data_IF_963660269616
#
_entry.id   IF_963660269616
#
_cell.length_a   1.000
_cell.length_b   1.000
_cell.length_c   1.000
_cell.angle_alpha   90.00
_cell.angle_beta   90.00
_cell.angle_gamma   90.00
#
_symmetry.space_group_name_H-M   'P 1'
#
loop_
_entity.id
_entity.type
_entity.pdbx_description
1 polymer ?
#
# COMPACT_ATOMS: atom_id res chain seq x y z
N UNK A 1 -6.41 -13.42 2.69
CA UNK A 1 -5.19 -13.42 2.96
C UNK A 1 -4.74 -13.32 4.32
N UNK A 2 -3.21 -13.55 5.43
CA UNK A 2 -3.27 -13.33 6.44
C UNK A 2 -2.91 -11.81 6.28
N UNK A 3 -3.37 -10.85 7.47
CA UNK A 3 -3.72 -9.25 7.90
C UNK A 3 -1.46 -9.21 7.67
N UNK A 4 -0.90 -9.86 8.27
CA UNK A 4 0.22 -8.97 8.41
C UNK A 4 0.80 -9.59 6.99
N UNK A 5 0.50 -10.35 6.24
CA UNK A 5 0.86 -11.00 4.85
C UNK A 5 0.75 -9.11 4.14
N UNK A 6 -0.71 -8.91 4.08
CA UNK A 6 -0.68 -7.32 3.42
C UNK A 6 -0.12 -6.84 4.40
N UNK A 7 -0.10 -6.12 5.82
CA UNK A 7 1.17 -5.29 6.31
C UNK A 7 2.05 -4.96 5.03
N UNK A 8 2.79 -6.25 5.54
CA UNK A 8 4.28 -6.54 4.69
C UNK A 8 4.32 -6.67 3.21
N UNK A 9 3.61 -7.15 2.49
CA UNK A 9 3.28 -6.21 1.25
C UNK A 9 2.96 -4.86 1.09
N UNK A 10 2.53 -4.21 1.71
CA UNK A 10 2.18 -3.06 1.76
C UNK A 10 3.41 -1.88 1.83
N UNK A 11 4.16 -2.40 3.19
CA UNK A 11 5.28 -2.16 3.24
C UNK A 11 6.35 -1.46 1.92
N UNK A 12 6.60 -3.26 1.59
CA UNK A 12 7.41 -2.91 0.29
C UNK A 12 7.13 -2.78 -0.64
N UNK A 13 6.07 -2.94 -1.32
CA UNK A 13 5.33 -1.97 -2.17
C UNK A 13 5.46 -0.15 -1.97
N UNK A 14 5.54 0.39 -0.82
CA UNK A 14 6.03 1.81 -0.20
C UNK A 14 7.70 2.12 -0.43
N UNK A 15 8.29 1.14 0.23
CA UNK A 15 10.15 0.59 -0.40
C UNK A 15 9.70 1.06 -2.14
N UNK A 16 9.08 0.33 -2.54
CA UNK A 16 9.82 0.03 -4.09
C UNK A 16 9.48 1.56 -4.34
N UNK A 17 7.90 2.06 -4.37
CA UNK A 17 7.65 2.86 -4.55
C UNK A 17 8.62 4.66 -4.07
N UNK A 18 9.55 4.37 -3.22
CA UNK A 18 10.32 5.26 -3.00
C UNK A 18 12.15 5.15 -3.79
N UNK A 19 12.20 3.60 -3.65
CA UNK A 19 13.36 3.78 -4.55
C UNK A 19 13.25 3.44 -5.83
N UNK A 20 11.92 3.24 -6.48
CA UNK A 20 11.82 3.51 -8.33
C UNK A 20 12.75 4.31 -8.50
N UNK A 21 13.68 4.04 -9.77
CA UNK A 21 14.21 4.86 -10.37
C UNK A 21 13.81 5.53 -11.51
N UNK A 22 12.32 5.30 -12.12
CA UNK A 22 11.57 6.56 -13.07
C UNK A 22 10.68 6.25 -12.75
N UNK A 23 9.67 6.91 -13.57
CA UNK A 23 8.00 7.16 -13.42
C UNK A 23 7.54 6.00 -13.32
N UNK A 24 7.52 4.99 -14.47
CA UNK A 24 7.10 3.77 -14.81
C UNK A 24 7.25 2.86 -13.67
N UNK A 25 8.14 2.46 -12.84
CA UNK A 25 8.70 1.70 -11.90
C UNK A 25 7.64 2.43 -10.66
N UNK A 26 7.70 3.61 -10.41
CA UNK A 26 6.96 3.90 -9.34
C UNK A 26 5.79 3.93 -9.74
N UNK A 27 5.19 4.23 -10.53
CA UNK A 27 3.18 3.76 -11.29
C UNK A 27 3.47 2.30 -10.64
N UNK A 28 4.15 1.12 -11.44
CA UNK A 28 3.76 0.04 -10.98
C UNK A 28 4.02 -0.54 -9.24
N UNK A 29 4.35 0.41 -8.52
CA UNK A 29 4.78 0.19 -7.01
C UNK A 29 3.00 1.09 -6.85
N UNK A 30 2.79 2.24 -6.98
CA UNK A 30 1.16 2.70 -6.94
C UNK A 30 0.01 1.41 -7.25
N UNK A 31 -0.02 1.07 -8.53
CA UNK A 31 -0.91 0.08 -8.70
C UNK A 31 -0.59 -1.15 -7.49
N UNK A 32 0.60 -1.67 -7.00
CA UNK A 32 0.55 -2.56 -6.26
C UNK A 32 -0.27 -2.16 -4.88
N UNK A 33 0.30 -1.12 -4.38
CA UNK A 33 -0.29 -0.27 -3.36
C UNK A 33 -2.03 -0.49 -3.28
N UNK A 34 -2.52 0.06 -4.19
CA UNK A 34 -3.77 0.37 -5.03
C UNK A 34 -4.84 -1.11 -4.73
N UNK A 35 -3.99 -2.18 -5.37
CA UNK A 35 -4.71 -3.46 -5.22
C UNK A 35 -4.63 -4.20 -3.69
N UNK A 36 -3.40 -3.57 -2.81
CA UNK A 36 -3.51 -4.20 -1.28
C UNK A 36 -4.70 -3.59 -0.90
N UNK A 37 -4.60 -2.31 -1.08
CA UNK A 37 -5.60 -1.37 -0.10
C UNK A 37 -6.86 -1.77 -0.63
N UNK A 38 -7.16 -2.39 -2.06
CA UNK A 38 -8.72 -2.81 -1.86
C UNK A 38 -8.86 -4.26 -1.74
N UNK A 39 -7.81 -5.11 -1.28
CA UNK A 39 -7.84 -6.23 -0.49
C UNK A 39 -8.16 -6.11 0.60
N UNK A 40 -7.40 -5.34 1.12
CA UNK A 40 -7.37 -4.65 2.97
C UNK A 40 -9.03 -4.59 3.39
N UNK A 41 -9.14 -3.34 2.52
CA UNK A 41 -10.98 -2.98 2.48
C UNK A 41 -11.72 -4.36 2.17
N UNK A 42 -11.93 -4.98 1.45
CA UNK A 42 -12.71 -6.66 0.98
C UNK A 42 -12.46 -7.70 2.31
N UNK A 43 -11.49 -7.42 2.99
CA UNK A 43 -11.25 -8.53 3.64
C UNK A 43 -11.62 -7.63 5.23
N UNK A 44 -11.25 -6.67 5.43
CA UNK A 44 -10.87 -6.26 6.91
C UNK A 44 -11.87 -4.46 7.47
N UNK A 45 -11.95 -3.92 5.77
CA UNK A 45 -13.03 -3.14 6.12
C UNK A 45 -12.23 -1.74 5.63
N UNK A 46 -12.71 -0.82 4.78
CA UNK A 46 -12.61 0.52 4.97
C UNK A 46 -11.69 1.32 5.96
N UNK A 47 -12.11 0.94 6.90
CA UNK A 47 -11.28 1.88 8.19
C UNK A 47 -9.84 1.07 8.57
N UNK A 48 -9.77 -0.11 8.02
CA UNK A 48 -8.16 -0.64 8.00
C UNK A 48 -7.57 -0.43 6.53
N UNK A 49 -8.27 -0.35 5.81
CA UNK A 49 -7.21 0.24 4.51
C UNK A 49 -6.84 1.57 5.04
N UNK A 50 -7.52 2.32 5.23
CA UNK A 50 -7.10 3.61 5.82
C UNK A 50 -5.81 3.86 6.49
N UNK A 51 -6.38 3.04 7.65
CA UNK A 51 -5.47 3.06 9.11
C UNK A 51 -3.64 2.37 8.42
N UNK A 52 -4.38 1.36 7.57
CA UNK A 52 -2.83 1.04 6.67
C UNK A 52 -1.94 1.92 6.19
N UNK A 53 -2.39 2.79 5.10
CA UNK A 53 -2.43 3.91 4.39
C UNK A 53 -1.54 4.74 5.24
N UNK A 54 -2.73 5.15 6.35
CA UNK A 54 -1.93 6.42 6.96
C UNK A 54 -0.93 6.06 7.67
N UNK A 55 -0.64 4.82 7.88
CA UNK A 55 0.32 4.07 9.13
C UNK A 55 1.67 4.57 8.20
N UNK A 56 1.74 3.95 7.09
CA UNK A 56 2.86 3.90 5.97
C UNK A 56 3.19 5.14 5.45
N UNK A 57 2.22 6.05 4.69
CA UNK A 57 2.62 7.31 3.97
C UNK A 57 2.12 8.51 5.00
N UNK A 58 0.93 8.48 5.71
CA UNK A 58 0.45 9.73 6.86
C UNK A 58 -0.02 10.11 5.97
N UNK A 59 -1.10 10.67 6.58
CA UNK A 59 -2.53 11.32 6.41
C UNK A 59 -2.32 12.56 5.13
N UNK A 60 -1.30 12.93 4.52
CA UNK A 60 -0.82 13.41 3.36
C UNK A 60 -0.20 12.80 2.61
N UNK A 61 -0.45 11.48 2.12
CA UNK A 61 -0.09 10.78 0.69
C UNK A 61 -0.10 11.17 -0.22
N UNK A 62 0.73 11.30 -0.93
CA UNK A 62 1.12 11.52 -2.27
C UNK A 62 0.04 12.23 -3.39
#
# INVERSE_FOLDING_TARGET
>A
MDKKYIENQYHLAVLDFHTARNEDEQWEARKTMARLEQIAAQEYGFAYADELHEKEIGRKGL
#
